data_IF_604918703832
#
_entry.id   IF_604918703832
#
_cell.length_a   1.000
_cell.length_b   1.000
_cell.length_c   1.000
_cell.angle_alpha   90.00
_cell.angle_beta   90.00
_cell.angle_gamma   90.00
#
_symmetry.space_group_name_H-M   'P 1'
#
loop_
_entity.id
_entity.type
_entity.pdbx_description
1 polymer ?
#
# COMPACT_ATOMS: atom_id res chain seq x y z
N UNK A 1 8.32 38.87 -10.87
CA UNK A 1 8.42 37.53 -11.57
C UNK A 1 8.68 36.62 -10.51
N UNK A 2 9.01 37.28 -8.64
CA UNK A 2 9.34 36.13 -8.25
C UNK A 2 8.03 35.60 -7.32
N UNK A 3 7.01 36.01 -7.61
CA UNK A 3 6.05 35.94 -6.72
C UNK A 3 5.03 35.13 -7.40
N UNK A 4 5.34 35.00 -9.15
CA UNK A 4 4.17 33.92 -9.39
C UNK A 4 5.44 32.10 -9.22
N UNK A 5 6.25 32.29 -9.12
CA UNK A 5 7.20 31.24 -8.86
C UNK A 5 7.26 30.51 -8.05
N UNK A 6 6.55 31.07 -6.84
CA UNK A 6 6.29 30.33 -5.34
C UNK A 6 4.63 29.84 -5.46
N UNK A 7 4.22 30.39 -6.00
CA UNK A 7 2.40 29.86 -6.22
C UNK A 7 2.56 28.85 -7.51
N UNK A 8 3.20 28.46 -8.52
CA UNK A 8 3.29 27.47 -9.13
C UNK A 8 3.79 26.16 -8.27
N UNK A 9 5.04 26.75 -7.74
CA UNK A 9 5.31 25.11 -7.00
C UNK A 9 4.70 24.88 -5.59
N UNK A 10 3.55 25.67 -4.92
CA UNK A 10 2.43 24.93 -3.78
C UNK A 10 1.29 24.48 -4.53
N UNK A 11 1.06 24.95 -5.86
CA UNK A 11 -0.04 24.14 -6.63
C UNK A 11 0.32 22.51 -7.39
N UNK A 12 1.74 22.46 -7.77
CA UNK A 12 2.29 21.43 -8.68
C UNK A 12 2.57 20.38 -7.01
N UNK A 13 2.99 21.22 -5.62
CA UNK A 13 3.05 20.31 -4.44
C UNK A 13 1.44 19.41 -4.22
N UNK A 14 0.57 20.20 -4.17
CA UNK A 14 -0.77 19.87 -3.98
C UNK A 14 -1.23 19.03 -4.67
N UNK A 15 -0.74 18.78 -6.06
CA UNK A 15 -1.50 18.01 -6.99
C UNK A 15 -0.91 17.12 -6.80
N UNK A 16 0.26 17.03 -6.29
CA UNK A 16 0.95 14.94 -6.29
C UNK A 16 0.37 14.85 -5.00
N UNK A 17 0.05 15.58 -4.07
CA UNK A 17 -0.76 15.22 -3.12
C UNK A 17 -2.01 14.02 -3.13
N UNK A 18 -2.98 14.94 -3.75
CA UNK A 18 -4.32 14.81 -3.98
C UNK A 18 -4.25 13.21 -4.69
N UNK A 19 -3.08 13.33 -5.65
CA UNK A 19 -2.93 11.69 -6.46
C UNK A 19 -2.80 10.69 -5.69
N UNK A 20 -2.08 10.75 -4.54
CA UNK A 20 -1.68 9.83 -3.74
C UNK A 20 -2.63 9.41 -2.89
N UNK A 21 -3.35 10.43 -1.82
CA UNK A 21 -4.46 10.40 -0.95
C UNK A 21 -5.24 9.73 -1.93
N UNK A 22 -5.76 9.73 -3.48
CA UNK A 22 -6.76 8.84 -4.03
C UNK A 22 -6.77 7.37 -4.40
N UNK A 23 -5.61 7.23 -4.27
CA UNK A 23 -5.34 5.76 -4.24
C UNK A 23 -5.29 5.38 -3.27
N UNK A 24 -4.88 5.48 -1.88
CA UNK A 24 -5.28 4.54 -0.85
C UNK A 24 -6.43 4.97 -0.75
N UNK A 25 -7.74 5.79 -0.76
CA UNK A 25 -8.88 5.89 -0.32
C UNK A 25 -9.68 4.66 -1.39
N UNK A 26 -9.45 4.35 -2.62
CA UNK A 26 -9.66 3.73 -3.04
C UNK A 26 -10.17 2.53 -2.88
N UNK A 27 -8.06 2.29 -2.51
CA UNK A 27 -8.11 0.56 -1.95
C UNK A 27 -8.63 0.25 -0.58
N UNK A 28 -8.93 1.14 -0.10
CA UNK A 28 -10.20 1.37 1.15
C UNK A 28 -11.40 0.79 0.71
N UNK A 29 -12.25 1.61 0.14
CA UNK A 29 -13.51 1.39 -0.68
C UNK A 29 -13.73 -0.22 -1.56
N UNK A 30 -12.51 -0.61 -1.89
CA UNK A 30 -12.43 -1.73 -2.48
C UNK A 30 -12.60 -2.74 -1.71
N UNK A 31 -11.83 -2.96 -0.29
CA UNK A 31 -12.26 -3.87 0.76
C UNK A 31 -13.17 -3.48 1.00
N UNK A 32 -13.99 -2.06 1.69
CA UNK A 32 -15.38 -2.46 2.24
C UNK A 32 -16.32 -2.61 1.64
N UNK A 33 -15.97 -2.60 -0.14
CA UNK A 33 -17.04 -2.77 -0.82
C UNK A 33 -17.24 -4.44 -1.05
N UNK A 34 -16.28 -5.27 -1.01
CA UNK A 34 -15.88 -6.91 -1.65
C UNK A 34 -16.16 -7.61 -0.91
N UNK A 35 -15.30 -7.48 0.66
CA UNK A 35 -14.78 -7.91 1.80
C UNK A 35 -16.10 -9.26 1.75
N UNK A 36 -17.19 -9.11 2.16
CA UNK A 36 -18.51 -10.13 2.25
C UNK A 36 -18.30 -11.16 1.19
N UNK A 37 -18.53 -11.04 -0.10
CA UNK A 37 -17.82 -11.45 -1.13
C UNK A 37 -16.43 -12.76 -0.94
N UNK A 38 -15.50 -12.00 -0.44
CA UNK A 38 -14.45 -12.62 -0.24
C UNK A 38 -14.03 -13.46 1.16
N UNK A 39 -15.03 -13.13 2.26
CA UNK A 39 -15.52 -14.32 3.24
C UNK A 39 -16.24 -15.22 2.51
N UNK A 40 -17.20 -14.82 1.80
CA UNK A 40 -18.22 -16.22 1.27
C UNK A 40 -17.16 -17.12 0.84
N UNK A 41 -16.51 -16.73 -0.39
CA UNK A 41 -16.00 -17.41 -1.15
C UNK A 41 -15.01 -18.35 -0.21
N UNK A 42 -13.97 -17.35 0.85
CA UNK A 42 -13.19 -18.17 1.89
C UNK A 42 -14.14 -19.59 2.52
N UNK A 43 -15.58 -19.15 3.14
CA UNK A 43 -16.31 -20.27 3.44
C UNK A 43 -16.32 -21.51 2.76
N UNK A 44 -16.50 -21.13 0.96
CA UNK A 44 -16.99 -21.72 0.04
C UNK A 44 -16.01 -22.80 -0.48
N UNK A 45 -14.45 -22.47 -0.30
CA UNK A 45 -13.19 -22.94 -1.24
C UNK A 45 -12.21 -23.00 -0.28
N UNK A 46 -12.44 -22.53 1.06
CA UNK A 46 -11.39 -22.39 1.59
C UNK A 46 -9.47 -21.75 1.17
N UNK A 47 -9.90 -21.00 0.62
CA UNK A 47 -9.23 -19.83 0.36
C UNK A 47 -9.29 -18.62 1.27
N UNK A 48 -8.40 -17.80 1.88
CA UNK A 48 -7.84 -17.14 3.03
C UNK A 48 -8.87 -15.36 2.44
N UNK A 49 -9.75 -14.91 2.90
CA UNK A 49 -10.15 -13.94 2.35
C UNK A 49 -9.13 -12.90 1.93
N UNK A 50 -8.41 -12.58 2.86
CA UNK A 50 -7.02 -11.80 2.52
C UNK A 50 -6.51 -12.08 1.33
N UNK A 51 -6.18 -13.02 1.08
CA UNK A 51 -5.83 -13.26 -0.34
C UNK A 51 -6.11 -12.95 -1.07
N UNK A 52 -7.62 -13.48 -1.26
CA UNK A 52 -8.67 -13.23 -2.51
C UNK A 52 -8.68 -11.63 -2.72
N UNK A 53 -8.71 -10.49 -1.36
CA UNK A 53 -8.81 -9.10 -1.76
C UNK A 53 -7.81 -8.29 -1.74
N UNK A 54 -6.56 -8.53 -1.60
CA UNK A 54 -5.29 -8.48 -2.12
C UNK A 54 -4.69 -8.74 -3.40
N UNK A 55 -5.31 -9.79 -4.07
CA UNK A 55 -5.31 -10.26 -5.14
C UNK A 55 -6.23 -9.25 -6.35
N UNK A 56 -7.52 -9.21 -6.01
CA UNK A 56 -8.26 -8.50 -6.88
C UNK A 56 -7.92 -6.84 -6.56
N UNK A 57 -7.05 -6.47 -5.11
CA UNK A 57 -6.51 -4.97 -5.61
C UNK A 57 -5.21 -4.91 -6.45
N UNK A 58 -4.49 -6.03 -6.22
CA UNK A 58 -3.45 -6.19 -7.39
C UNK A 58 -3.56 -5.92 -8.53
N UNK A 59 -4.39 -7.18 -8.95
CA UNK A 59 -4.69 -7.39 -10.37
C UNK A 59 -5.80 -6.23 -11.17
N UNK A 60 -6.47 -5.68 -10.34
CA UNK A 60 -7.27 -4.61 -10.73
C UNK A 60 -7.17 -3.40 -10.86
N UNK A 61 -6.61 -3.17 -9.65
CA UNK A 61 -5.88 -1.46 -9.28
C UNK A 61 -7.12 -1.28 -8.75
N UNK A 62 -7.56 -2.07 -7.96
CA UNK A 62 -8.44 -2.14 -6.95
C UNK A 62 -10.05 -1.83 -7.64
N UNK A 63 -10.23 -2.46 -8.67
CA UNK A 63 -11.36 -2.20 -9.90
C UNK A 63 -10.93 -0.71 -11.04
N UNK A 64 -10.21 -0.26 -10.83
CA UNK A 64 -9.69 0.63 -12.01
C UNK A 64 -9.08 0.21 -13.17
N UNK A 65 -9.09 -1.31 -13.05
CA UNK A 65 -8.09 -1.79 -14.97
C UNK A 65 -9.79 -1.74 -15.84
N UNK A 66 -9.42 -1.66 -16.99
CA UNK A 66 -10.32 -1.79 -17.99
C UNK A 66 -11.08 -2.80 -17.79
N UNK A 67 -10.43 -3.95 -17.75
CA UNK A 67 -10.30 -5.42 -17.39
C UNK A 67 -12.23 -5.37 -16.51
N UNK A 68 -11.94 -4.83 -15.49
CA UNK A 68 -12.48 -4.68 -13.84
C UNK A 68 -14.12 -4.10 -14.68
N UNK A 69 -13.58 -2.77 -15.25
CA UNK A 69 -14.46 -1.78 -15.64
C UNK A 69 -15.57 -2.45 -16.97
N UNK A 70 -14.86 -2.65 -17.79
CA UNK A 70 -15.80 -3.42 -19.15
C UNK A 70 -16.27 -5.03 -18.91
N UNK A 71 -15.56 -5.76 -17.81
CA UNK A 71 -15.82 -7.28 -17.82
C UNK A 71 -15.61 -7.72 -16.68
N UNK A 72 -16.07 -6.65 -15.69
CA UNK A 72 -15.91 -7.27 -14.01
C UNK A 72 -15.09 -8.18 -13.84
N UNK A 73 -14.04 -8.13 -14.50
CA UNK A 73 -12.61 -9.16 -14.24
C UNK A 73 -11.73 -8.28 -13.33
N UNK A 74 -11.72 -9.08 -11.92
CA UNK A 74 -11.05 -8.63 -10.90
C UNK A 74 -10.03 -9.02 -10.69
N UNK A 75 -9.51 -10.11 -11.69
CA UNK A 75 -8.20 -10.89 -11.29
C UNK A 75 -7.50 -11.27 -12.66
N UNK A 76 -7.81 -10.18 -13.80
CA UNK A 76 -7.07 -10.77 -15.07
C UNK A 76 -7.31 -12.09 -15.53
N UNK A 77 -8.64 -13.08 -15.67
CA UNK A 77 -8.55 -14.29 -15.73
C UNK A 77 -8.92 -14.26 -17.51
N UNK A 78 -7.22 -15.38 -17.93
CA UNK A 78 -7.91 -15.34 -19.53
C UNK A 78 -8.96 -16.64 -19.99
N UNK A 79 -9.58 -16.32 -21.21
CA UNK A 79 -10.59 -17.13 -21.50
C UNK A 79 -9.96 -18.55 -21.46
N UNK A 80 -9.48 -19.25 -21.61
CA UNK A 80 -8.65 -20.40 -21.94
C UNK A 80 -9.90 -21.62 -21.46
N UNK A 81 -10.81 -21.62 -22.65
CA UNK A 81 -12.34 -22.28 -23.41
C UNK A 81 -13.23 -21.93 -22.74
N UNK A 82 -13.33 -20.72 -22.46
CA UNK A 82 -14.29 -20.04 -22.03
C UNK A 82 -15.37 -19.80 -22.63
N UNK A 83 -16.73 -20.21 -22.39
CA UNK A 83 -17.59 -20.12 -23.30
C UNK A 83 -18.77 -18.77 -23.13
N UNK A 84 -18.66 -17.70 -22.09
CA UNK A 84 -19.33 -17.10 -21.38
C UNK A 84 -18.87 -15.76 -22.49
N UNK A 85 -19.33 -14.84 -21.64
CA UNK A 85 -19.19 -12.82 -22.06
C UNK A 85 -17.20 -12.74 -22.39
N UNK A 86 -16.69 -12.47 -23.05
CA UNK A 86 -15.48 -12.57 -22.98
C UNK A 86 -14.87 -10.39 -23.46
N UNK A 87 -13.96 -9.91 -23.06
CA UNK A 87 -13.49 -8.83 -23.52
C UNK A 87 -12.02 -8.38 -23.71
N UNK A 88 -11.87 -8.08 -24.48
CA UNK A 88 -10.40 -7.91 -25.18
C UNK A 88 -9.45 -6.77 -24.60
N UNK A 89 -8.44 -7.53 -24.53
CA UNK A 89 -7.24 -6.25 -24.41
C UNK A 89 -5.95 -6.41 -23.93
N UNK A 90 -4.84 -5.75 -24.50
CA UNK A 90 -3.18 -6.03 -24.71
C UNK A 90 -2.92 -5.68 -23.34
N UNK A 91 -2.15 -7.59 -23.09
CA UNK A 91 -1.47 -7.81 -22.01
C UNK A 91 -0.15 -7.93 -22.67
N UNK A 92 0.10 -9.24 -21.75
CA UNK A 92 1.23 -9.69 -22.71
C UNK A 92 1.34 -10.16 -24.28
N UNK A 93 0.21 -9.95 -24.80
CA UNK A 93 -0.14 -10.48 -26.07
C UNK A 93 -1.23 -9.14 -26.90
N UNK A 94 -0.84 -8.84 -28.20
CA UNK A 94 -2.08 -7.70 -28.55
C UNK A 94 -3.70 -8.71 -28.68
N UNK A 95 -5.03 -7.68 -27.88
CA UNK A 95 -5.98 -8.63 -28.41
C UNK A 95 -6.32 -9.63 -27.58
N UNK A 96 -5.84 -9.59 -26.57
CA UNK A 96 -5.93 -11.51 -25.85
C UNK A 96 -7.31 -11.42 -24.88
N UNK A 97 -8.24 -12.50 -25.26
CA UNK A 97 -9.31 -12.85 -24.54
C UNK A 97 -9.36 -13.14 -23.00
N UNK A 98 -9.69 -12.44 -22.24
CA UNK A 98 -10.36 -11.84 -20.93
C UNK A 98 -11.83 -12.55 -20.54
N UNK A 99 -12.00 -13.38 -19.77
CA UNK A 99 -13.37 -13.46 -19.34
C UNK A 99 -14.11 -12.27 -18.91
N UNK A 100 -15.23 -12.38 -19.32
CA UNK A 100 -16.49 -11.44 -18.75
C UNK A 100 -17.43 -11.71 -17.72
N UNK A 101 -17.76 -11.05 -16.70
CA UNK A 101 -18.62 -11.77 -15.81
C UNK A 101 -20.15 -10.02 -16.03
N UNK A 102 -21.27 -11.24 -15.56
CA UNK A 102 -22.07 -9.82 -14.77
C UNK A 102 -22.29 -9.34 -13.75
N UNK A 103 -21.45 -9.58 -12.91
CA UNK A 103 -20.99 -9.20 -11.21
C UNK A 103 -19.58 -8.97 -11.20
N UNK A 104 -19.56 -8.89 -10.08
CA UNK A 104 -17.83 -9.05 -9.16
C UNK A 104 -18.39 -10.11 -8.35
N UNK A 105 -18.91 -10.51 -8.01
CA UNK A 105 -19.18 -12.06 -7.43
C UNK A 105 -19.21 -13.21 -8.34
N UNK A 106 -19.48 -13.04 -9.35
CA UNK A 106 -19.04 -13.95 -10.88
C UNK A 106 -17.42 -14.05 -10.51
N UNK A 107 -16.77 -12.76 -10.88
CA UNK A 107 -15.62 -12.62 -10.66
C UNK A 107 -14.87 -13.45 -9.82
N UNK A 108 -15.64 -13.47 -8.30
CA UNK A 108 -14.91 -13.76 -7.03
C UNK A 108 -14.91 -15.01 -7.39
N UNK A 109 -16.10 -15.65 -7.68
CA UNK A 109 -16.33 -17.12 -7.57
C UNK A 109 -15.67 -18.08 -8.83
N UNK A 110 -15.55 -17.73 -9.86
CA UNK A 110 -14.52 -17.70 -11.02
C UNK A 110 -13.44 -17.67 -10.47
N UNK A 111 -12.67 -16.80 -9.86
CA UNK A 111 -11.12 -16.81 -9.25
C UNK A 111 -10.82 -17.94 -8.31
N UNK A 112 -11.71 -18.40 -7.29
CA UNK A 112 -12.10 -18.99 -6.39
C UNK A 112 -12.20 -20.83 -7.10
N UNK A 113 -13.23 -20.78 -7.90
CA UNK A 113 -12.67 -22.26 -8.47
C UNK A 113 -11.65 -22.35 -9.32
N UNK A 114 -11.18 -21.35 -10.32
CA UNK A 114 -10.42 -21.51 -10.45
C UNK A 114 -8.54 -22.00 -9.91
N UNK A 115 -8.63 -21.39 -8.57
CA UNK A 115 -7.43 -21.67 -7.56
C UNK A 115 -7.67 -23.33 -7.63
N UNK A 116 -9.41 -24.10 -7.11
CA UNK A 116 -9.43 -24.89 -6.41
C UNK A 116 -10.01 -26.34 -7.31
N UNK A 117 -10.00 -26.04 -8.55
CA UNK A 117 -9.76 -27.22 -9.43
C UNK A 117 -8.38 -27.38 -9.76
N UNK A 118 -7.81 -26.41 -10.23
CA UNK A 118 -6.61 -26.54 -11.03
C UNK A 118 -5.17 -27.02 -9.89
N UNK A 119 -4.98 -28.58 -10.61
CA UNK A 119 -3.80 -29.57 -10.01
C UNK A 119 -2.72 -28.31 -9.73
N UNK A 120 -2.12 -27.07 -10.62
CA UNK A 120 -0.96 -26.58 -10.19
C UNK A 120 -1.26 -25.81 -8.47
N UNK A 121 -2.34 -25.76 -7.98
CA UNK A 121 -2.70 -24.56 -6.83
C UNK A 121 -2.84 -25.49 -5.80
N UNK A 122 -3.20 -27.18 -6.04
CA UNK A 122 -3.89 -28.13 -5.12
C UNK A 122 -3.08 -28.15 -3.31
N UNK A 123 -1.40 -28.10 -3.76
CA UNK A 123 -0.70 -27.71 -2.26
C UNK A 123 -1.08 -26.73 -1.35
N UNK A 124 -1.76 -25.75 -1.33
CA UNK A 124 -2.22 -24.41 -0.91
C UNK A 124 -3.31 -25.03 0.30
N UNK A 125 -3.90 -25.65 -0.77
CA UNK A 125 -5.20 -25.94 0.64
C UNK A 125 -4.89 -26.84 1.37
N UNK A 126 -3.82 -27.33 1.84
CA UNK A 126 -3.13 -27.65 2.77
C UNK A 126 -2.67 -26.78 3.94
N UNK A 127 -2.31 -25.69 3.43
CA UNK A 127 -2.04 -24.55 4.59
C UNK A 127 -3.19 -24.06 4.91
N UNK A 128 -3.13 -23.45 6.28
CA UNK A 128 -4.04 -22.89 7.03
C UNK A 128 -4.43 -21.65 6.74
N UNK A 129 -6.20 -21.61 6.62
CA UNK A 129 -6.63 -20.13 6.46
C UNK A 129 -6.26 -18.89 6.61
N UNK A 130 -5.38 -19.08 8.12
CA UNK A 130 -4.77 -18.17 8.54
C UNK A 130 -3.27 -17.73 8.39
N UNK A 131 -2.81 -18.36 7.48
CA UNK A 131 -1.30 -18.72 7.16
C UNK A 131 -1.00 -17.65 5.98
N UNK A 132 -1.77 -16.59 5.69
CA UNK A 132 -1.84 -15.64 4.20
C UNK A 132 -0.31 -15.65 3.82
N UNK A 133 0.66 -15.63 4.88
CA UNK A 133 2.27 -15.20 3.86
C UNK A 133 2.80 -16.67 3.60
N UNK A 134 2.43 -17.85 3.87
CA UNK A 134 2.88 -18.97 3.12
C UNK A 134 1.40 -19.25 2.26
N UNK A 135 0.45 -18.33 2.28
CA UNK A 135 -0.57 -18.76 1.00
C UNK A 135 0.52 -17.62 -0.51
N UNK A 136 0.63 -16.48 -0.10
CA UNK A 136 1.49 -15.97 -0.89
C UNK A 136 2.36 -16.45 -1.61
N UNK A 137 3.28 -16.64 -0.62
CA UNK A 137 4.72 -17.38 -1.27
C UNK A 137 4.19 -18.83 -2.34
N UNK A 138 3.58 -19.49 -1.52
CA UNK A 138 2.67 -20.69 -2.46
C UNK A 138 2.23 -20.26 -4.21
N UNK A 139 1.00 -19.37 -3.67
CA UNK A 139 0.64 -18.72 -5.41
C UNK A 139 2.30 -18.13 -5.59
N UNK A 140 2.76 -17.35 -5.58
CA UNK A 140 4.03 -16.94 -6.52
C UNK A 140 5.01 -18.41 -6.86
N UNK A 141 4.95 -19.09 -5.94
CA UNK A 141 6.22 -20.80 -6.64
C UNK A 141 5.01 -21.37 -7.40
N UNK A 142 3.47 -21.37 -7.17
CA UNK A 142 2.81 -21.96 -8.50
C UNK A 142 2.84 -21.50 -9.69
N UNK A 143 3.72 -20.35 -9.91
CA UNK A 143 3.47 -19.50 -10.97
C UNK A 143 2.10 -18.85 -11.40
N UNK A 144 1.26 -18.50 -10.41
CA UNK A 144 0.26 -17.30 -10.87
C UNK A 144 0.59 -16.20 -11.41
N UNK A 145 1.80 -15.26 -10.59
CA UNK A 145 2.49 -14.47 -11.50
C UNK A 145 3.92 -14.35 -12.00
N UNK A 146 4.11 -13.69 -12.78
CA UNK A 146 5.88 -14.09 -13.19
C UNK A 146 6.47 -12.93 -12.27
N UNK A 147 6.14 -11.87 -11.79
CA UNK A 147 6.93 -10.97 -10.89
C UNK A 147 7.60 -11.62 -9.87
N UNK A 148 8.70 -11.29 -9.42
CA UNK A 148 9.48 -12.13 -8.51
C UNK A 148 9.16 -11.40 -6.79
N UNK A 149 8.52 -9.65 -7.30
CA UNK A 149 7.82 -9.17 -5.98
C UNK A 149 6.29 -9.60 -5.40
N UNK A 150 5.58 -11.00 -6.33
CA UNK A 150 4.43 -10.96 -6.18
C UNK A 150 3.88 -11.39 -4.80
N UNK A 151 4.83 -12.59 -4.17
CA UNK A 151 4.10 -12.65 -2.99
C UNK A 151 4.56 -11.41 -1.95
N UNK A 152 5.72 -10.86 -2.12
CA UNK A 152 5.78 -9.37 -1.09
C UNK A 152 5.02 -8.33 -1.29
N UNK A 153 4.01 -8.16 -2.53
CA UNK A 153 3.16 -7.57 -2.83
C UNK A 153 1.94 -7.57 -2.18
N UNK A 154 1.19 -8.90 -1.92
CA UNK A 154 0.46 -9.34 -1.68
C UNK A 154 0.12 -9.28 0.10
N UNK A 155 1.35 -10.24 0.89
CA UNK A 155 1.88 -9.71 2.09
C UNK A 155 1.78 -8.06 2.56
N UNK A 156 2.02 -7.44 2.05
CA UNK A 156 2.53 -5.80 2.37
C UNK A 156 0.81 -4.82 2.18
N UNK A 157 -0.07 -5.32 0.94
CA UNK A 157 -1.30 -5.03 0.82
C UNK A 157 -2.48 -5.83 2.33
N UNK A 158 -2.23 -7.31 2.40
CA UNK A 158 -2.41 -7.64 3.42
C UNK A 158 -2.24 -7.08 5.03
N UNK A 159 -1.00 -6.94 5.39
CA UNK A 159 -0.41 -6.08 6.69
C UNK A 159 -1.13 -4.47 6.44
N UNK A 160 -0.41 -3.84 5.31
CA UNK A 160 -1.27 -2.59 5.22
C UNK A 160 -2.75 -1.93 5.90
N UNK A 161 -3.70 -2.88 4.66
CA UNK A 161 -5.34 -2.45 5.49
C UNK A 161 -5.65 -4.01 6.08
N UNK A 162 -5.16 -4.64 6.75
CA UNK A 162 -5.08 -5.46 7.75
C UNK A 162 -6.11 -6.34 7.66
N UNK A 163 -6.12 -6.97 6.25
CA UNK A 163 -7.10 -7.94 5.57
C UNK A 163 -7.39 -9.33 6.02
N UNK A 164 -6.03 -9.65 7.08
CA UNK A 164 -6.08 -10.74 7.25
C UNK A 164 -7.12 -11.28 8.84
N UNK A 165 -7.67 -9.85 9.19
CA UNK A 165 -8.60 -9.99 9.93
C UNK A 165 -10.09 -10.58 9.69
N UNK A 166 -10.17 -10.85 8.51
CA UNK A 166 -11.29 -11.32 7.45
C UNK A 166 -10.82 -12.99 7.26
N UNK A 167 -10.11 -13.62 7.56
CA UNK A 167 -9.61 -14.89 7.64
C UNK A 167 -9.90 -15.39 8.93
N UNK A 168 -10.80 -15.10 9.91
CA UNK A 168 -10.98 -15.78 10.69
C UNK A 168 -12.71 -15.70 11.02
N UNK A 169 -12.84 -17.45 10.92
CA UNK A 169 -14.82 -16.88 10.75
C UNK A 169 -15.23 -16.64 12.44
N UNK A 170 -16.49 -15.96 12.05
CA UNK A 170 -16.95 -14.97 13.33
C UNK A 170 -15.84 -14.33 14.14
N UNK A 171 -14.86 -13.75 13.94
CA UNK A 171 -14.67 -12.44 14.40
C UNK A 171 -15.45 -11.25 14.11
N UNK A 172 -16.07 -10.76 15.53
CA UNK A 172 -16.49 -9.40 15.25
C UNK A 172 -15.20 -8.52 14.48
N UNK A 173 -15.69 -8.01 13.38
CA UNK A 173 -15.09 -7.06 12.99
C UNK A 173 -15.05 -5.72 13.23
N UNK A 174 -14.55 -5.56 14.26
CA UNK A 174 -14.93 -4.14 15.12
C UNK A 174 -13.47 -3.31 14.53
N UNK A 175 -14.68 -2.73 13.27
CA UNK A 175 -14.08 -1.35 13.06
C UNK A 175 -14.42 -0.64 13.54
N UNK A 176 -13.74 0.29 14.61
CA UNK A 176 -14.16 1.61 15.02
C UNK A 176 -14.90 2.29 14.24
N UNK A 177 -16.02 2.37 14.59
CA UNK A 177 -17.10 3.19 13.96
C UNK A 177 -16.62 4.27 13.53
N UNK A 178 -15.27 5.10 13.29
CA UNK A 178 -14.53 5.90 13.06
C UNK A 178 -14.97 6.52 11.83
N UNK A 179 -15.93 7.47 11.75
CA UNK A 179 -16.02 8.64 10.36
C UNK A 179 -15.41 8.46 9.79
N UNK A 180 -15.36 7.98 8.22
CA UNK A 180 -14.24 8.73 7.23
C UNK A 180 -14.07 9.46 7.45
N UNK A 181 -14.23 10.40 7.66
CA UNK A 181 -13.58 11.97 8.04
C UNK A 181 -12.43 11.89 9.13
N UNK A 182 -12.61 11.55 9.89
CA UNK A 182 -11.83 10.94 11.12
C UNK A 182 -10.82 10.12 11.06
N UNK A 183 -10.26 9.09 9.87
CA UNK A 183 -9.25 8.48 9.77
C UNK A 183 -8.13 9.31 8.81
N UNK A 184 -6.89 9.11 9.67
CA UNK A 184 -5.46 9.26 8.90
C UNK A 184 -5.41 8.93 7.27
N UNK A 185 -5.53 9.64 6.77
CA UNK A 185 -5.17 9.02 5.05
C UNK A 185 -3.42 8.48 5.70
N UNK A 186 -3.84 7.54 4.87
CA UNK A 186 -2.65 6.82 4.81
C UNK A 186 -1.95 7.37 3.24
N UNK A 187 -0.74 8.04 3.24
CA UNK A 187 0.28 8.25 2.06
C UNK A 187 1.24 7.32 1.67
N UNK A 188 1.87 7.26 -0.03
CA UNK A 188 3.11 6.71 -0.10
C UNK A 188 4.51 7.83 -0.64
N UNK A 189 5.46 7.34 0.26
CA UNK A 189 6.77 8.01 -0.60
C UNK A 189 7.57 7.28 0.00
N UNK A 190 8.88 7.13 -1.04
CA UNK A 190 10.08 6.71 -1.31
C UNK A 190 10.16 5.13 -0.97
N UNK A 191 8.75 4.55 -1.11
CA UNK A 191 8.77 3.49 -1.29
C UNK A 191 8.33 3.16 0.47
N UNK A 192 7.24 3.85 1.15
CA UNK A 192 7.44 3.65 2.57
C UNK A 192 5.96 5.09 2.36
N UNK A 193 5.19 4.06 3.64
CA UNK A 193 3.86 4.69 3.90
C UNK A 193 3.81 5.62 5.16
N UNK A 194 3.25 6.77 4.98
CA UNK A 194 3.21 7.61 5.86
C UNK A 194 2.15 8.19 5.95
N UNK A 195 1.41 9.20 7.04
CA UNK A 195 0.57 9.71 7.88
C UNK A 195 0.73 11.15 8.06
N UNK A 196 0.20 11.53 7.88
CA UNK A 196 0.07 13.31 8.46
C UNK A 196 -0.43 13.40 10.13
N UNK A 197 0.16 13.45 10.42
CA UNK A 197 -0.35 13.99 12.21
C UNK A 197 -1.35 14.92 12.39
N UNK A 198 -2.34 15.39 13.20
CA UNK A 198 -3.38 16.06 13.23
C UNK A 198 -3.15 16.80 14.71
N UNK A 199 -3.96 17.93 15.01
CA UNK A 199 -3.63 18.28 16.29
C UNK A 199 -3.92 17.24 17.58
N UNK A 200 -3.58 17.06 18.16
CA UNK A 200 -3.61 16.08 19.18
C UNK A 200 -3.20 14.84 19.50
N UNK A 201 -2.47 14.54 18.18
CA UNK A 201 -2.30 12.97 17.71
C UNK A 201 -0.91 12.83 18.43
N UNK A 202 -0.94 11.41 18.97
CA UNK A 202 0.64 10.71 19.75
C UNK A 202 0.77 9.68 18.79
N UNK A 203 2.13 9.47 18.81
CA UNK A 203 2.39 7.96 18.78
C UNK A 203 0.82 6.68 18.56
N UNK A 204 0.70 6.58 19.65
CA UNK A 204 -0.26 6.09 20.62
C UNK A 204 -1.70 5.71 19.43
N UNK A 205 -1.52 7.25 19.52
CA UNK A 205 -3.78 7.60 18.46
C UNK A 205 -3.05 6.82 17.33
N UNK A 206 -2.27 7.58 16.90
CA UNK A 206 -1.69 6.68 15.41
C UNK A 206 -2.39 5.85 15.10
N UNK A 207 -0.93 4.86 16.11
CA UNK A 207 -0.75 3.01 16.00
C UNK A 207 -1.67 2.45 16.47
N UNK A 208 -2.81 3.25 17.67
CA UNK A 208 -4.25 2.58 17.59
C UNK A 208 -5.00 2.46 16.01
N UNK A 209 -4.91 3.51 15.73
CA UNK A 209 -5.64 3.44 14.60
C UNK A 209 -5.83 2.55 13.72
N UNK A 210 -4.21 2.44 13.05
CA UNK A 210 -3.81 1.46 11.89
C UNK A 210 -3.55 -0.01 12.79
N UNK A 211 -2.91 -0.32 13.97
CA UNK A 211 -3.01 -1.76 14.55
C UNK A 211 -1.84 -1.72 14.31
N UNK A 212 -0.68 -0.57 14.53
CA UNK A 212 0.92 -0.71 14.78
C UNK A 212 0.96 -1.02 16.37
N UNK A 213 2.06 -1.16 16.75
CA UNK A 213 2.76 -0.95 18.28
C UNK A 213 3.25 0.50 17.98
N UNK A 214 2.99 1.47 18.81
CA UNK A 214 3.85 2.82 18.82
C UNK A 214 4.88 2.58 19.23
N UNK A 215 5.31 1.64 20.32
CA UNK A 215 6.45 1.76 20.00
C UNK A 215 7.60 1.35 19.13
N UNK A 216 7.10 0.52 18.06
CA UNK A 216 7.52 0.17 16.72
C UNK A 216 7.61 1.78 15.72
N UNK A 217 6.33 2.78 16.11
CA UNK A 217 6.12 3.30 15.43
C UNK A 217 6.95 4.69 15.49
N UNK A 218 6.89 4.79 16.42
CA UNK A 218 8.09 5.65 17.01
C UNK A 218 9.78 5.64 16.49
N UNK A 219 10.18 4.27 16.91
CA UNK A 219 11.09 3.65 16.77
C UNK A 219 11.09 4.48 15.26
N UNK A 220 10.59 3.62 13.88
CA UNK A 220 10.41 4.17 12.58
C UNK A 220 10.67 5.54 12.05
N UNK A 221 9.74 6.64 13.30
CA UNK A 221 10.31 8.00 12.66
C UNK A 221 11.27 8.60 13.50
N UNK A 222 12.27 7.39 14.66
CA UNK A 222 13.71 8.20 14.99
C UNK A 222 12.91 9.19 15.98
N UNK A 223 12.14 8.90 16.69
CA UNK A 223 11.51 9.89 17.73
C UNK A 223 11.42 8.96 19.07
N UNK A 224 11.29 10.09 20.40
CA UNK A 224 10.46 9.02 21.83
C UNK A 224 8.86 8.43 21.43
N UNK A 225 8.44 7.50 21.83
CA UNK A 225 7.48 7.12 21.85
C UNK A 225 6.47 8.28 23.02
N UNK A 226 7.01 9.00 23.93
CA UNK A 226 6.27 10.03 24.47
C UNK A 226 5.99 11.21 24.04
N UNK A 227 6.74 11.69 22.99
CA UNK A 227 7.12 12.64 22.55
C UNK A 227 5.67 13.06 21.97
N UNK A 228 5.37 14.58 21.99
CA UNK A 228 4.08 14.72 20.96
C UNK A 228 3.80 15.41 19.57
N UNK A 229 3.16 14.79 19.03
CA UNK A 229 2.91 15.06 17.50
C UNK A 229 2.46 16.80 17.38
N UNK A 230 3.42 17.25 16.56
CA UNK A 230 2.75 18.75 15.96
C UNK A 230 1.88 18.45 14.66
N UNK A 231 1.12 18.97 14.46
CA UNK A 231 -0.03 18.98 13.06
C UNK A 231 1.05 19.14 12.11
N UNK A 232 0.45 18.54 11.08
CA UNK A 232 1.49 18.21 9.91
C UNK A 232 2.55 17.65 10.03
N UNK A 233 3.41 16.81 11.00
CA UNK A 233 4.19 15.56 11.33
C UNK A 233 4.09 14.99 10.47
N UNK A 234 5.00 14.39 9.29
CA UNK A 234 5.27 13.24 8.57
C UNK A 234 5.15 12.14 9.88
N UNK A 235 4.14 11.09 9.80
CA UNK A 235 4.87 9.93 10.54
C UNK A 235 4.21 8.74 9.87
N UNK A 236 5.80 7.99 9.32
CA UNK A 236 6.02 7.32 8.78
C UNK A 236 6.06 5.58 9.44
N UNK A 237 4.90 4.92 8.61
CA UNK A 237 4.22 3.44 9.16
C UNK A 237 5.46 2.16 8.99
N UNK A 238 6.78 2.45 8.61
CA UNK A 238 7.16 1.47 8.45
C UNK A 238 8.67 2.36 8.48
N UNK A 239 10.07 1.21 8.66
CA UNK A 239 11.38 1.94 8.48
C UNK A 239 11.30 2.78 7.37
N UNK A 240 12.13 3.99 7.48
CA UNK A 240 12.32 4.61 6.53
C UNK A 240 13.46 4.19 5.46
N UNK A 241 13.84 4.73 4.38
CA UNK A 241 14.73 4.11 3.60
C UNK A 241 16.14 4.69 4.08
N UNK A 242 17.30 4.15 3.23
CA UNK A 242 18.75 4.31 3.78
C UNK A 242 18.91 5.85 2.48
N UNK A 243 17.75 6.02 1.48
CA UNK A 243 18.07 6.56 0.14
C UNK A 243 16.45 7.47 0.05
N UNK A 244 16.86 8.42 -0.50
CA UNK A 244 15.85 9.00 -0.83
C UNK A 244 15.23 8.45 -2.29
N UNK A 245 13.93 8.74 -3.37
CA UNK A 245 13.72 8.86 -4.08
C UNK A 245 15.02 8.92 -5.48
N UNK A 246 14.80 7.99 -6.58
CA UNK A 246 16.20 7.55 -7.59
C UNK A 246 15.65 9.09 -8.52
N UNK A 247 14.77 9.69 -8.17
CA UNK A 247 14.69 11.23 -9.15
C UNK A 247 15.46 11.98 -8.40
N UNK A 248 16.07 11.44 -7.17
CA UNK A 248 17.21 12.69 -6.40
C UNK A 248 18.46 12.31 -6.77
N UNK A 249 18.83 11.21 -7.21
CA UNK A 249 19.87 10.85 -7.70
C UNK A 249 20.38 12.09 -8.43
N UNK A 250 21.89 12.61 -7.97
CA UNK A 250 22.59 13.46 -8.39
C UNK A 250 22.22 14.78 -8.27
N UNK A 251 21.40 15.27 -7.10
CA UNK A 251 20.57 16.19 -7.00
C UNK A 251 21.07 16.47 -5.53
N UNK A 252 21.22 17.78 -5.05
CA UNK A 252 21.14 18.36 -3.76
C UNK A 252 19.66 19.02 -2.97
N UNK A 253 19.80 18.63 -1.79
CA UNK A 253 18.68 19.72 -1.13
C UNK A 253 20.06 20.61 -0.47
N UNK A 254 19.01 21.84 -0.62
CA UNK A 254 19.90 23.13 -0.06
C UNK A 254 18.65 23.52 1.11
N UNK A 255 19.68 23.35 2.34
CA UNK A 255 18.83 23.40 3.73
C UNK A 255 18.33 25.37 3.37
N UNK A 256 17.11 25.14 3.77
CA UNK A 256 16.38 26.23 3.91
C UNK A 256 16.25 27.01 5.39
N UNK A 257 15.66 27.81 5.61
CA UNK A 257 15.59 28.39 6.97
C UNK A 257 14.68 27.96 7.83
N UNK A 258 14.72 26.98 9.15
CA UNK A 258 13.85 26.42 9.97
C UNK A 258 14.04 24.79 9.77
N UNK A 259 14.65 24.54 8.48
CA UNK A 259 15.36 23.30 8.69
C UNK A 259 15.88 22.20 9.33
N UNK A 260 16.18 21.39 9.84
CA UNK A 260 16.93 20.61 10.66
C UNK A 260 17.41 18.76 10.03
N UNK A 261 18.42 19.04 10.15
CA UNK A 261 19.02 17.53 9.58
C UNK A 261 17.46 16.54 9.79
N UNK A 262 17.19 16.17 11.11
CA UNK A 262 15.72 15.62 10.75
C UNK A 262 14.71 16.12 10.27
N UNK A 263 14.06 17.26 9.84
CA UNK A 263 13.06 17.70 9.02
C UNK A 263 13.79 17.12 7.68
N UNK A 264 14.71 17.37 7.18
CA UNK A 264 14.96 17.13 6.33
C UNK A 264 14.93 15.50 6.06
N UNK A 265 15.55 14.69 6.77
CA UNK A 265 15.57 13.40 6.85
C UNK A 265 13.66 12.81 6.89
N UNK A 266 13.14 13.72 7.39
CA UNK A 266 11.73 13.07 7.50
C UNK A 266 11.01 13.59 6.40
N UNK A 267 11.24 14.65 5.50
CA UNK A 267 11.06 14.99 3.75
C UNK A 267 11.46 14.26 2.81
N UNK A 268 12.32 13.74 3.27
CA UNK A 268 13.32 12.41 1.73
C UNK A 268 12.57 11.10 2.59
N UNK A 269 11.91 10.70 3.03
CA UNK A 269 11.64 9.37 4.13
C UNK A 269 12.98 8.51 4.10
N UNK A 270 14.08 9.25 4.01
CA UNK A 270 15.03 8.28 4.80
C UNK A 270 15.52 8.77 6.50
N UNK A 271 16.56 7.60 7.07
CA UNK A 271 16.66 7.45 7.73
C UNK A 271 17.87 8.43 8.53
N UNK A 272 17.75 9.33 9.42
CA UNK A 272 18.68 10.59 9.95
C UNK A 272 19.85 10.07 10.13
N UNK A 273 20.27 8.76 10.23
CA UNK A 273 21.83 8.55 10.25
C UNK A 273 22.42 8.13 9.01
N UNK A 274 21.44 7.89 8.11
CA UNK A 274 21.78 7.36 6.61
C UNK A 274 22.04 9.00 6.26
N UNK A 275 21.24 10.23 6.34
CA UNK A 275 21.73 11.18 5.58
C UNK A 275 23.29 12.15 6.27
N UNK A 276 23.22 11.86 7.86
CA UNK A 276 24.51 12.30 8.19
C UNK A 276 25.89 11.61 7.55
N UNK A 277 25.75 9.77 7.60
CA UNK A 277 26.88 9.27 6.75
C UNK A 277 26.83 9.93 5.12
N UNK A 278 25.57 10.01 4.82
CA UNK A 278 26.24 10.16 3.26
C UNK A 278 27.05 11.26 2.61
N UNK A 279 26.42 12.51 3.74
CA UNK A 279 27.34 13.80 3.79
C UNK A 279 28.65 14.34 4.57
N UNK A 280 28.98 12.65 5.02
CA UNK A 280 30.00 12.69 5.87
C UNK A 280 30.20 13.75 7.01
N UNK A 281 28.74 13.70 7.59
CA UNK A 281 28.81 14.68 8.90
C UNK A 281 28.46 14.11 10.36
N UNK A 282 29.21 14.79 11.33
CA UNK A 282 29.27 13.71 12.70
C UNK A 282 27.33 14.27 12.81
N UNK A 283 26.76 13.28 13.89
CA UNK A 283 25.73 13.48 14.33
C UNK A 283 25.39 14.71 15.34
N UNK A 284 26.35 15.85 15.65
CA UNK A 284 26.34 16.95 16.21
C UNK A 284 26.27 18.29 15.54
N UNK A 285 26.77 17.65 13.99
CA UNK A 285 27.08 18.78 12.86
C UNK A 285 25.34 20.07 12.96
N UNK A 286 25.95 21.30 12.98
CA UNK A 286 24.55 21.96 13.13
C UNK A 286 24.80 22.83 11.11
N UNK A 287 23.77 22.35 10.65
CA UNK A 287 23.43 22.36 9.62
C UNK A 287 23.58 23.94 9.65
N UNK A 288 23.24 24.57 8.26
CA UNK A 288 23.61 25.99 8.25
C UNK A 288 22.27 26.64 7.03
N UNK A 289 22.12 27.72 6.27
CA UNK A 289 20.74 28.30 5.36
C UNK A 289 22.15 28.13 4.41
N UNK A 290 21.67 27.46 3.17
CA UNK A 290 22.56 27.51 1.74
C UNK A 290 23.37 26.15 1.96
N UNK A 291 23.45 25.39 2.77
CA UNK A 291 24.17 23.82 3.04
C UNK A 291 23.77 23.21 1.96
N UNK A 292 24.57 22.08 1.11
CA UNK A 292 24.05 21.04 0.17
C UNK A 292 24.39 19.86 0.45
N UNK A 293 22.97 19.14 0.68
CA UNK A 293 23.35 17.62 1.31
C UNK A 293 22.51 16.84 0.46
N UNK A 294 23.07 15.65 -0.11
CA UNK A 294 23.28 14.41 -0.61
C UNK A 294 21.80 13.93 0.24
N UNK A 295 20.56 13.64 -0.47
CA UNK A 295 19.63 12.43 -0.02
C UNK A 295 18.97 11.43 -0.47
N UNK A 296 19.79 10.92 -1.62
CA UNK A 296 19.76 9.95 -2.71
C UNK A 296 21.43 9.04 -2.34
#
# INVERSE_FOLDING_TARGET
MRKILITIIVFVFCALTVNAQKVVRHYQEYVQRYKDIAIEEMKRYNIPASITLAQGILESGAGQSELCRKGNNHFGIKCHGWSGRSVYHDDDETQECFRAYNSAKESFEDHSKFLATSARYKRLFQLPRTDYKSWAYGLKECGYATNPQYAQKLIQLIELYQLHQYDVPGSKHHQPVVSPADQHIIRIYNKNLYVVARRGDTFKTIADEIGLSYRKLAKYNERDRRETLSEGDIVYLKKKQKRADKAFKNKYHVVQRGESMYSIAQKYGIRLKSLYKKNRLEPDYQIKVGDRLKVY
#
